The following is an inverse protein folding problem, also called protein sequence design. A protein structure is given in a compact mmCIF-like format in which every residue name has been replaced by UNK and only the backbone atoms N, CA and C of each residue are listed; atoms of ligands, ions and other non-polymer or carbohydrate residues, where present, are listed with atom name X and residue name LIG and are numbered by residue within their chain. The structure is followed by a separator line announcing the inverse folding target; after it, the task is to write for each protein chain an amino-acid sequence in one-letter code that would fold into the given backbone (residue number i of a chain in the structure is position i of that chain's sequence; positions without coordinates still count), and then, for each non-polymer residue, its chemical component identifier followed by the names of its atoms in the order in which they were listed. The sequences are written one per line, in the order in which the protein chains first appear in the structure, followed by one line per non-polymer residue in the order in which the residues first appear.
data_IF_846847884643
#
_entry.id   IF_846847884643
#
_cell.length_a   1.000
_cell.length_b   1.000
_cell.length_c   1.000
_cell.angle_alpha   90.00
_cell.angle_beta   90.00
_cell.angle_gamma   90.00
#
_symmetry.space_group_name_H-M   'P 1'
#
loop_
_entity.id
_entity.type
_entity.pdbx_description
1 polymer ?
#
# COMPACT_ATOMS: atom_id res chain seq x y z
N UNK A 1 15.70 -9.91 7.78
CA UNK A 1 14.67 -8.81 7.36
C UNK A 1 13.87 -8.61 8.49
N UNK A 2 14.25 -8.06 9.50
CA UNK A 2 13.04 -8.26 11.05
C UNK A 2 13.60 -7.47 11.77
N UNK A 3 14.09 -5.81 11.24
CA UNK A 3 14.24 -4.78 12.09
C UNK A 3 13.51 -3.22 11.36
N UNK A 4 13.09 -3.38 10.68
CA UNK A 4 12.57 -2.00 9.77
C UNK A 4 11.04 -1.72 10.21
N UNK A 5 10.00 -2.70 10.72
CA UNK A 5 9.15 -2.20 11.96
C UNK A 5 8.84 -3.03 13.37
N UNK A 6 9.22 -1.75 14.06
CA UNK A 6 8.91 -2.27 15.27
C UNK A 6 7.62 -1.81 16.13
N UNK A 7 7.08 -2.43 16.43
CA UNK A 7 6.12 -2.20 17.73
C UNK A 7 5.89 -0.34 17.83
N UNK A 8 5.01 0.12 17.85
CA UNK A 8 5.04 1.64 18.37
C UNK A 8 5.50 2.21 17.09
N UNK A 9 5.80 2.33 15.92
CA UNK A 9 6.72 3.28 14.58
C UNK A 9 5.20 3.88 14.03
N UNK A 10 5.35 5.18 13.78
CA UNK A 10 4.25 5.43 13.00
C UNK A 10 4.66 5.21 11.76
N UNK A 11 4.08 5.02 10.43
CA UNK A 11 4.40 4.82 8.84
C UNK A 11 3.75 5.67 8.29
N UNK A 12 4.44 6.04 7.64
CA UNK A 12 4.14 6.40 6.16
C UNK A 12 4.11 6.23 4.93
N UNK A 13 2.88 5.60 4.53
CA UNK A 13 2.69 4.73 2.92
C UNK A 13 2.40 5.48 1.75
N UNK A 14 3.67 6.33 1.01
CA UNK A 14 3.27 6.74 -0.05
C UNK A 14 2.41 6.28 -1.22
N UNK A 15 1.24 6.33 -1.12
CA UNK A 15 0.25 5.79 -2.18
C UNK A 15 -0.18 4.16 -1.75
N UNK A 16 -1.43 3.50 -1.56
CA UNK A 16 -1.80 2.49 -1.04
C UNK A 16 -2.85 1.81 -2.01
N UNK A 17 -3.21 1.94 -3.18
CA UNK A 17 -3.99 1.67 -4.01
C UNK A 17 -4.07 0.86 -5.37
N UNK A 18 -2.81 1.11 -5.77
CA UNK A 18 -2.39 0.57 -7.23
C UNK A 18 -1.12 -1.06 -6.84
N UNK A 19 -1.95 -1.54 -7.25
CA UNK A 19 -1.05 -3.16 -7.87
C UNK A 19 -0.54 -3.78 -7.01
N UNK A 20 0.34 -3.79 -5.91
CA UNK A 20 0.37 -4.23 -4.65
C UNK A 20 -0.46 -5.41 -4.02
N UNK A 21 -0.13 -6.66 -4.13
CA UNK A 21 -0.45 -8.35 -3.62
C UNK A 21 -1.18 -7.88 -2.33
N UNK A 22 0.01 -7.13 -1.99
CA UNK A 22 -0.84 -6.92 -0.07
C UNK A 22 -1.38 -5.56 -0.17
N UNK A 23 -2.20 -5.00 0.71
CA UNK A 23 -2.23 -3.33 0.92
C UNK A 23 -1.41 -3.50 2.57
N UNK A 24 -0.32 -2.43 1.61
CA UNK A 24 0.63 -1.89 2.97
C UNK A 24 -0.30 -1.40 4.23
N UNK A 25 -0.83 -0.50 3.91
CA UNK A 25 -2.27 -0.10 5.15
C UNK A 25 -2.53 -1.18 6.22
N UNK A 26 -3.35 -2.35 5.44
CA UNK A 26 -3.35 -3.25 6.52
C UNK A 26 -2.37 -4.14 7.41
N UNK A 27 -1.70 -4.31 6.27
CA UNK A 27 -0.17 -5.23 7.28
C UNK A 27 0.28 -3.78 8.63
N UNK A 28 0.94 -2.84 7.94
CA UNK A 28 1.14 -1.98 9.25
C UNK A 28 0.34 -1.85 9.81
N UNK A 29 -0.97 -1.30 9.82
CA UNK A 29 -1.70 -1.57 10.89
C UNK A 29 -2.12 -2.80 11.89
N UNK A 30 -2.18 -3.75 11.18
CA UNK A 30 -2.92 -5.25 11.57
C UNK A 30 -1.99 -5.86 11.82
N UNK A 31 -0.57 -6.30 11.28
CA UNK A 31 0.49 -7.35 11.46
C UNK A 31 1.43 -6.53 12.24
N UNK A 32 2.38 -5.41 11.84
CA UNK A 32 3.21 -5.06 12.70
C UNK A 32 3.09 -3.97 13.54
N UNK A 33 1.17 -3.56 14.02
CA UNK A 33 1.21 -2.59 15.34
C UNK A 33 1.65 -1.78 15.51
N UNK A 34 1.72 -0.90 13.66
CA UNK A 34 2.03 0.52 13.45
C UNK A 34 0.50 1.44 14.65
N UNK A 35 1.49 2.08 15.77
CA UNK A 35 0.83 2.94 16.22
C UNK A 35 0.16 4.42 15.82
N UNK A 36 0.57 4.75 14.70
CA UNK A 36 -0.25 5.80 13.35
C UNK A 36 0.25 4.91 11.91
N UNK A 37 -0.43 5.16 11.09
CA UNK A 37 -0.42 4.71 9.85
C UNK A 37 -1.34 6.06 8.62
N UNK A 38 -0.20 6.80 8.12
CA UNK A 38 -0.60 7.57 7.40
C UNK A 38 -0.33 7.40 5.51
N UNK A 39 -1.25 7.83 4.99
CA UNK A 39 -1.14 7.24 3.62
C UNK A 39 -1.68 8.14 2.35
N UNK A 40 -1.32 8.43 1.35
CA UNK A 40 -1.90 9.17 0.30
C UNK A 40 -3.13 8.14 -0.65
N UNK A 41 -3.72 9.21 -1.02
CA UNK A 41 -4.82 8.77 -1.92
C UNK A 41 -5.85 10.21 -2.85
N UNK A 42 -6.20 10.12 -4.22
CA UNK A 42 -7.04 10.61 -4.27
C UNK A 42 -8.58 10.71 -4.02
N UNK A 43 -8.71 12.57 -3.96
CA UNK A 43 -10.19 12.34 -3.16
C UNK A 43 -11.25 11.32 -2.96
N UNK A 44 -11.79 10.80 -3.94
CA UNK A 44 -12.37 9.31 -4.33
C UNK A 44 -12.07 8.27 -3.27
N UNK A 45 -10.52 8.15 -2.62
CA UNK A 45 -10.23 7.04 -2.12
C UNK A 45 -9.84 6.76 -0.34
N UNK A 46 -10.35 8.28 -0.19
CA UNK A 46 -9.74 8.25 1.24
C UNK A 46 -10.54 7.57 2.11
N UNK A 47 -11.89 7.87 1.71
CA UNK A 47 -12.55 6.54 2.74
C UNK A 47 -12.18 5.06 2.42
N UNK A 48 -12.24 4.71 1.58
CA UNK A 48 -11.18 3.42 1.22
C UNK A 48 -10.29 3.01 2.19
N UNK A 49 -9.04 4.55 2.31
CA UNK A 49 -7.70 4.12 3.03
C UNK A 49 -8.05 4.34 4.53
N UNK A 50 -8.74 5.14 4.95
CA UNK A 50 -9.66 4.53 6.55
C UNK A 50 -9.93 3.60 6.30
N UNK A 51 -10.72 3.27 6.07
CA UNK A 51 -11.47 1.64 6.51
C UNK A 51 -10.39 0.71 6.13
N UNK A 52 -9.51 0.85 5.73
CA UNK A 52 -7.89 -0.29 5.58
C UNK A 52 -7.27 0.21 6.95
N UNK A 53 -7.39 0.82 7.75
CA UNK A 53 -6.63 1.12 8.85
C UNK A 53 -5.39 2.29 8.62
N UNK A 54 -5.73 3.05 7.86
CA UNK A 54 -5.03 4.64 7.89
C UNK A 54 -5.53 5.66 8.61
N UNK A 55 -4.74 6.05 9.78
CA UNK A 55 -5.09 6.86 10.70
C UNK A 55 -5.14 8.64 10.52
N UNK A 56 -4.11 8.89 9.48
CA UNK A 56 -4.29 10.14 8.37
C UNK A 56 -4.20 10.00 6.92
N UNK A 57 -5.31 10.34 6.11
CA UNK A 57 -5.57 10.28 4.96
C UNK A 57 -4.97 11.38 4.49
N UNK A 58 -4.33 11.87 3.68
CA UNK A 58 -3.83 12.37 2.87
C UNK A 58 -4.51 13.10 0.55
N UNK A 59 -4.78 13.79 0.51
CA UNK A 59 -5.39 14.39 -0.03
C UNK A 59 -4.42 14.55 -1.23
N UNK A 60 -3.55 14.04 -1.94
CA UNK A 60 -2.61 14.57 -2.74
C UNK A 60 -2.76 15.47 -3.94
N UNK A 61 -4.13 15.73 -4.49
CA UNK A 61 -4.44 16.62 -5.07
C UNK A 61 -4.59 17.89 -4.28
N UNK A 62 -4.58 18.11 -3.22
CA UNK A 62 -5.29 19.39 -2.47
C UNK A 62 -3.80 19.96 -1.16
N UNK A 63 -3.16 18.71 -1.79
CA UNK A 63 -2.19 19.11 0.01
C UNK A 63 -0.89 18.48 -0.66
N UNK A 64 0.05 18.60 -0.04
CA UNK A 64 1.67 17.71 -0.29
C UNK A 64 2.19 17.38 0.80
N UNK A 65 2.22 16.47 0.69
CA UNK A 65 2.56 15.26 2.39
C UNK A 65 3.85 15.92 2.92
N UNK A 66 4.78 16.39 1.81
CA UNK A 66 6.01 16.49 2.26
C UNK A 66 6.02 18.12 2.95
N UNK A 67 5.28 18.67 2.82
CA UNK A 67 4.62 19.61 3.37
C UNK A 67 4.54 20.01 4.76
N UNK A 68 4.26 18.87 5.81
CA UNK A 68 3.42 18.15 7.05
C UNK A 68 4.38 18.43 7.89
N UNK A 69 3.97 19.15 8.83
CA UNK A 69 5.11 19.26 10.13
C UNK A 69 5.19 17.63 10.43
N UNK A 70 4.92 16.84 10.28
CA UNK A 70 4.74 15.41 10.89
C UNK A 70 5.65 14.68 10.27
N UNK A 71 6.67 14.14 10.57
CA UNK A 71 7.55 13.32 10.29
C UNK A 71 7.24 11.80 10.24
N UNK A 72 7.76 10.68 9.82
CA UNK A 72 7.73 9.70 10.11
C UNK A 72 8.70 8.59 10.44
N UNK A 73 8.57 7.77 10.93
CA UNK A 73 9.79 6.74 11.34
C UNK A 73 10.10 5.35 10.10
N UNK A 74 9.20 5.46 9.56
CA UNK A 74 9.44 4.90 8.27
C UNK A 74 8.41 5.56 7.21
N UNK A 75 9.04 5.49 5.82
CA UNK A 75 8.17 5.94 4.59
C UNK A 75 8.86 4.79 3.36
N UNK A 76 7.38 3.95 3.09
CA UNK A 76 7.29 2.96 2.32
C UNK A 76 6.87 3.62 0.94
N UNK A 77 7.43 3.82 -0.21
CA UNK A 77 7.35 4.49 -1.90
C UNK A 77 7.19 3.43 -2.47
N UNK A 78 5.68 3.36 -3.00
CA UNK A 78 5.49 2.50 -4.16
C UNK A 78 5.67 3.51 -5.61
N UNK A 79 5.45 4.64 -5.51
CA UNK A 79 5.38 5.99 -6.34
C UNK A 79 6.63 6.04 -7.37
N UNK A 80 7.76 6.09 -6.43
CA UNK A 80 9.15 6.28 -6.58
C UNK A 80 8.89 7.76 -6.67
N UNK A 81 8.98 8.62 -5.55
CA UNK A 81 9.16 10.06 -5.32
C UNK A 81 10.04 9.84 -3.93
N UNK A 82 11.57 9.58 -4.23
CA UNK A 82 12.20 9.22 -3.24
C UNK A 82 12.74 10.89 -2.36
N UNK A 83 13.08 11.63 -3.04
CA UNK A 83 13.09 13.31 -2.84
C UNK A 83 12.17 13.95 -1.94
N UNK A 84 11.08 13.54 -1.97
CA UNK A 84 10.06 13.92 -1.44
C UNK A 84 9.53 13.01 -0.39
N UNK A 85 9.67 11.51 -0.10
CA UNK A 85 9.77 10.69 0.62
C UNK A 85 10.61 10.94 1.99
N UNK A 86 12.26 11.23 1.76
CA UNK A 86 12.96 11.48 2.55
C UNK A 86 12.74 12.98 3.35
N UNK A 87 12.03 13.84 2.87
CA UNK A 87 11.47 14.86 3.19
C UNK A 87 10.40 14.65 4.21
N UNK A 88 9.20 13.62 4.41
CA UNK A 88 8.87 12.65 5.71
C UNK A 88 8.94 12.10 6.01
N UNK A 89 9.90 11.99 6.16
CA UNK A 89 11.26 10.93 7.39
C UNK A 89 12.35 11.48 8.28
N UNK A 90 11.35 10.87 9.53
CA UNK A 90 12.33 11.32 10.98
C UNK A 90 13.71 11.30 10.74
N UNK A 91 14.91 11.60 11.05
CA UNK A 91 15.99 11.44 11.65
C UNK A 91 16.61 10.20 12.17
N UNK A 92 17.27 9.35 11.36
CA UNK A 92 17.73 8.08 11.51
C UNK A 92 16.24 6.79 11.72
N UNK A 93 15.06 7.42 10.68
CA UNK A 93 14.37 6.77 9.90
C UNK A 93 14.69 5.74 8.68
N UNK A 94 13.72 4.66 8.70
CA UNK A 94 13.77 3.96 7.25
C UNK A 94 12.80 4.40 6.17
N UNK A 95 13.77 4.78 4.83
CA UNK A 95 13.39 4.67 3.64
C UNK A 95 13.10 3.25 2.94
N UNK A 96 11.94 3.03 2.05
CA UNK A 96 11.83 1.84 1.70
C UNK A 96 11.01 1.90 0.58
N UNK A 97 11.62 1.70 -0.76
CA UNK A 97 11.15 1.46 -2.20
C UNK A 97 10.79 0.84 -3.06
N UNK A 98 9.85 0.07 -3.81
CA UNK A 98 9.66 -0.82 -4.58
C UNK A 98 9.69 -0.64 -6.14
N UNK A 99 9.91 1.17 -6.41
CA UNK A 99 9.53 1.49 -7.79
C UNK A 99 10.71 2.50 -8.11
N UNK A 100 11.18 2.30 -9.26
CA UNK A 100 12.37 3.06 -9.52
C UNK A 100 12.16 4.99 -9.38
N UNK A 101 13.17 5.73 -9.15
CA UNK A 101 14.23 5.45 -9.43
C UNK A 101 15.38 4.71 -8.13
N UNK A 102 14.75 4.76 -7.13
CA UNK A 102 15.01 4.56 -5.94
C UNK A 102 14.14 2.65 -5.33
N UNK A 103 15.07 1.84 -5.95
CA UNK A 103 14.52 0.66 -5.84
C UNK A 103 15.25 -0.30 -4.64
N UNK A 104 14.73 -0.46 -3.94
CA UNK A 104 15.46 -0.94 -2.50
C UNK A 104 14.68 -2.46 -1.91
N UNK A 105 14.53 -2.86 -2.84
CA UNK A 105 14.36 -3.98 -3.16
C UNK A 105 13.49 -5.10 -3.95
N UNK A 106 12.86 -6.30 -4.01
CA UNK A 106 12.25 -6.59 -5.08
C UNK A 106 12.03 -7.84 -4.53
N UNK A 107 9.95 -8.12 -4.04
CA UNK A 107 9.88 -9.14 -3.25
C UNK A 107 10.04 -10.45 -3.92
N UNK A 108 10.78 -11.39 -3.13
CA UNK A 108 10.31 -13.04 -3.29
C UNK A 108 9.44 -13.21 -2.81
N UNK A 109 8.76 -14.36 -3.60
CA UNK A 109 7.63 -14.44 -3.59
C UNK A 109 7.66 -16.00 -2.63
N UNK A 110 7.24 -16.63 -1.48
CA UNK A 110 7.50 -17.58 -1.09
C UNK A 110 6.21 -18.03 -0.03
N UNK A 111 5.70 -19.48 -0.43
CA UNK A 111 4.36 -19.44 0.46
C UNK A 111 4.18 -19.57 2.16
N UNK A 112 5.68 -19.20 2.70
CA UNK A 112 6.21 -19.53 4.19
C UNK A 112 5.26 -18.19 4.64
N UNK A 113 5.16 -17.03 3.65
CA UNK A 113 4.94 -15.95 3.92
C UNK A 113 3.44 -15.37 3.92
N UNK A 114 2.70 -16.38 3.02
CA UNK A 114 1.37 -16.21 3.28
C UNK A 114 0.97 -17.40 4.25
N UNK A 115 1.56 -18.11 4.55
CA UNK A 115 1.21 -19.10 5.45
C UNK A 115 1.18 -18.12 6.95
N UNK A 116 2.14 -17.50 7.35
CA UNK A 116 2.34 -16.85 8.45
C UNK A 116 1.22 -15.07 8.28
N UNK A 117 0.48 -15.35 7.09
CA UNK A 117 -0.25 -14.54 6.91
C UNK A 117 -2.04 -14.92 7.33
N UNK A 118 -1.88 -15.97 6.98
CA UNK A 118 -2.93 -16.77 7.17
C UNK A 118 -4.22 -16.49 8.52
N UNK A 119 -3.41 -16.35 9.67
CA UNK A 119 -4.57 -15.96 10.60
C UNK A 119 -5.03 -14.67 10.90
N UNK A 120 -4.26 -14.07 9.83
CA UNK A 120 -5.02 -12.41 9.91
C UNK A 120 -6.05 -12.53 8.64
N UNK A 121 -5.56 -13.19 7.56
CA UNK A 121 -7.30 -13.43 5.94
C UNK A 121 -8.43 -14.07 6.92
N UNK A 122 -7.77 -15.55 7.81
CA UNK A 122 -9.36 -15.95 8.52
C UNK A 122 -9.83 -15.28 9.43
N UNK A 123 -9.17 -14.33 10.16
CA UNK A 123 -9.88 -12.90 11.15
C UNK A 123 -10.70 -12.21 10.02
N UNK A 124 -10.61 -11.82 9.47
CA UNK A 124 -10.48 -11.05 8.47
C UNK A 124 -10.03 -9.72 8.58
N UNK A 125 -8.98 -9.58 9.70
CA UNK A 125 -8.15 -8.26 9.88
C UNK A 125 -7.66 -7.53 8.89
N UNK A 126 -6.94 -8.66 7.57
CA UNK A 126 -6.62 -8.21 6.51
C UNK A 126 -7.47 -8.99 5.16
N UNK A 127 -7.98 -8.03 4.60
CA UNK A 127 -8.60 -8.30 3.63
C UNK A 127 -8.27 -8.50 1.89
N UNK A 128 -8.49 -8.75 1.40
CA UNK A 128 -8.34 -8.46 0.07
C UNK A 128 -9.56 -7.53 -0.09
N UNK A 129 -8.55 -6.17 -1.39
CA UNK A 129 -9.14 -5.22 -1.67
C UNK A 129 -9.40 -5.45 -3.43
N UNK A 130 -10.60 -6.01 -3.91
CA UNK A 130 -10.92 -6.13 -5.52
C UNK A 130 -11.41 -4.51 -5.75
N UNK A 131 -11.37 -4.18 -6.80
CA UNK A 131 -12.05 -3.04 -7.62
C UNK A 131 -13.21 -3.53 -7.95
N UNK A 132 -14.15 -2.79 -8.07
CA UNK A 132 -15.50 -3.06 -7.95
C UNK A 132 -15.81 -2.96 -10.01
N UNK A 133 -15.24 -2.69 -10.80
CA UNK A 133 -14.93 -3.12 -11.80
C UNK A 133 -13.76 -4.05 -12.16
N UNK A 134 -13.21 -4.72 -11.39
CA UNK A 134 -12.09 -4.83 -11.36
C UNK A 134 -11.84 -6.93 -11.58
N UNK A 135 -13.32 -7.31 -12.12
CA UNK A 135 -14.19 -8.54 -12.11
C UNK A 135 -13.94 -8.65 -13.55
N UNK A 136 -13.19 -9.55 -14.47
CA UNK A 136 -13.09 -9.80 -15.23
C UNK A 136 -13.35 -11.07 -16.02
N UNK A 137 -14.20 -11.68 -17.02
CA UNK A 137 -14.08 -12.76 -17.45
C UNK A 137 -12.72 -12.87 -18.54
N UNK A 138 -12.46 -14.59 -18.30
CA UNK A 138 -11.46 -14.30 -19.25
C UNK A 138 -10.79 -14.04 -20.79
N UNK A 139 -12.34 -13.99 -21.40
CA UNK A 139 -12.55 -13.69 -22.50
C UNK A 139 -12.27 -11.75 -23.00
N UNK A 140 -12.34 -11.33 -21.35
CA UNK A 140 -12.01 -9.63 -21.51
C UNK A 140 -10.46 -9.53 -20.67
N UNK A 141 -9.65 -10.23 -21.12
CA UNK A 141 -8.46 -10.34 -20.08
C UNK A 141 -7.63 -9.08 -20.88
N UNK A 142 -7.60 -8.29 -22.48
CA UNK A 142 -7.01 -7.42 -22.85
C UNK A 142 -7.91 -6.25 -21.89
N UNK A 143 -9.02 -6.41 -22.06
CA UNK A 143 -9.70 -5.14 -21.04
C UNK A 143 -9.52 -4.77 -19.96
N UNK A 144 -9.20 -6.38 -18.90
CA UNK A 144 -8.48 -6.34 -17.49
C UNK A 144 -7.60 -5.26 -17.79
N UNK A 145 -6.32 -5.61 -18.67
CA UNK A 145 -5.18 -5.10 -18.99
C UNK A 145 -5.25 -3.52 -19.02
N UNK A 146 -5.80 -3.08 -20.25
CA UNK A 146 -6.22 -1.57 -20.33
C UNK A 146 -6.75 -0.91 -19.15
N UNK A 147 -7.60 -1.61 -18.30
CA UNK A 147 -7.77 -0.78 -17.25
C UNK A 147 -6.99 -0.58 -16.21
N UNK A 148 -6.30 -1.53 -15.98
CA UNK A 148 -5.00 -1.77 -15.07
C UNK A 148 -4.06 -0.66 -15.45
N UNK A 149 -3.70 0.00 -16.58
CA UNK A 149 -2.39 0.76 -17.34
C UNK A 149 -3.54 1.99 -16.88
N UNK A 150 -4.48 1.94 -16.69
CA UNK A 150 -5.29 3.81 -16.58
C UNK A 150 -4.31 4.29 -15.07
N UNK A 151 -3.55 3.11 -13.89
CA UNK A 151 -3.43 3.58 -13.13
C UNK A 151 -4.68 3.87 -12.05
N UNK A 152 -5.77 4.02 -12.18
CA UNK A 152 -6.93 4.20 -11.31
C UNK A 152 -7.60 3.10 -10.64
N UNK A 153 -7.19 1.85 -10.91
CA UNK A 153 -7.50 0.63 -10.18
C UNK A 153 -7.72 1.11 -8.37
N UNK A 154 -8.33 0.72 -7.68
CA UNK A 154 -8.83 0.82 -6.36
C UNK A 154 -8.74 -0.40 -5.66
N UNK A 155 -7.38 -1.52 -5.79
CA UNK A 155 -7.05 -2.38 -5.18
C UNK A 155 -6.73 -3.62 -6.67
N UNK A 156 -7.32 -5.17 -6.33
CA UNK A 156 -7.32 -5.84 -6.95
C UNK A 156 -8.04 -5.91 -8.82
N UNK A 157 -7.22 -6.44 -9.92
CA UNK A 157 -7.93 -6.79 -10.68
C UNK A 157 -7.44 -7.82 -10.84
N UNK A 158 -9.09 -8.91 -11.51
CA UNK A 158 -8.98 -10.58 -11.39
C UNK A 158 -9.61 -10.93 -12.16
N UNK A 159 -9.08 -11.99 -13.31
CA UNK A 159 -9.92 -12.80 -14.37
C UNK A 159 -10.49 -14.00 -13.56
N UNK A 160 -11.29 -14.07 -13.93
CA UNK A 160 -12.66 -15.15 -13.13
C UNK A 160 -13.37 -15.47 -13.86
N UNK A 161 -14.15 -16.93 -14.08
CA UNK A 161 -13.97 -17.87 -14.41
C UNK A 161 -12.38 -18.28 -15.28
N UNK A 162 -11.43 -18.93 -15.18
CA UNK A 162 -10.49 -19.26 -15.96
C UNK A 162 -11.02 -20.07 -16.90
N UNK A 163 -11.35 -20.70 -17.95
CA UNK A 163 -11.33 -22.11 -18.75
C UNK A 163 -10.62 -23.26 -17.80
#
# INVERSE_FOLDING_TARGET
MNQIVKHFMPIYILSTLSLTFSNPTQLAKYVFGASKVAATASTRKLDLLRSLGADLVIDYTKENFDDLPEKFDVVYDIIGEPERAVKALKEGGNFVAITPPAFTFVLTSTAAILEKLNPYLESGKVKPVIDPKGLFSFSKTVEAFSFLETSRASGKVVVYPIP
#
